data_IF_225226758441
#
_entry.id   IF_225226758441
#
_cell.length_a   1.000
_cell.length_b   1.000
_cell.length_c   1.000
_cell.angle_alpha   90.00
_cell.angle_beta   90.00
_cell.angle_gamma   90.00
#
_symmetry.space_group_name_H-M   'P 1'
#
loop_
_entity.id
_entity.type
_entity.pdbx_description
1 polymer ?
#
# COMPACT_ATOMS: atom_id res chain seq x y z
N UNK A 1 6.10 16.22 51.93
CA UNK A 1 5.95 16.78 53.28
C UNK A 1 4.91 15.61 53.87
N UNK A 2 5.60 14.99 54.75
CA UNK A 2 4.55 14.53 56.01
C UNK A 2 3.98 12.70 56.19
N UNK A 3 4.17 12.13 56.96
CA UNK A 3 4.91 11.14 57.43
C UNK A 3 4.27 10.11 57.23
N UNK A 4 5.48 8.87 57.15
CA UNK A 4 5.70 7.47 58.33
C UNK A 4 4.93 7.51 59.16
N UNK A 5 4.34 6.29 59.27
CA UNK A 5 3.94 5.68 60.35
C UNK A 5 4.43 4.09 60.05
N UNK A 6 5.24 4.29 60.95
CA UNK A 6 5.97 2.53 61.23
C UNK A 6 5.01 1.92 62.47
N UNK A 7 3.99 1.07 62.87
CA UNK A 7 3.70 0.33 63.40
C UNK A 7 4.35 -1.14 63.48
N UNK A 8 5.33 -1.29 64.62
CA UNK A 8 6.48 -2.80 64.68
C UNK A 8 5.27 -3.12 65.75
N UNK A 9 4.56 -4.02 65.70
CA UNK A 9 3.92 -4.88 66.26
C UNK A 9 4.94 -6.00 66.53
N UNK A 10 5.37 -6.13 67.60
CA UNK A 10 5.81 -6.93 68.72
C UNK A 10 4.96 -8.14 69.15
N UNK A 11 4.84 -9.24 68.89
CA UNK A 11 3.75 -10.14 69.64
C UNK A 11 4.41 -10.37 70.73
N UNK A 12 3.95 -10.12 71.79
CA UNK A 12 4.26 -10.39 73.28
C UNK A 12 3.71 -12.07 73.00
N UNK A 13 3.80 -12.98 73.11
CA UNK A 13 3.24 -14.39 73.87
C UNK A 13 3.67 -14.15 75.13
N UNK A 14 2.16 -13.50 75.57
CA UNK A 14 1.42 -13.74 76.91
C UNK A 14 1.19 -15.04 77.64
N UNK A 15 2.59 -16.03 78.06
CA UNK A 15 1.74 -17.41 78.59
C UNK A 15 1.23 -17.17 79.63
N UNK A 16 -0.22 -17.24 80.16
CA UNK A 16 -0.39 -17.23 81.87
C UNK A 16 0.41 -18.24 82.64
N UNK A 17 0.82 -17.88 83.76
CA UNK A 17 1.49 -18.68 84.73
C UNK A 17 0.42 -19.25 85.58
N UNK A 18 -0.12 -20.33 85.26
CA UNK A 18 -0.58 -21.37 86.28
C UNK A 18 -1.41 -22.19 85.67
N UNK A 19 -0.56 -23.45 85.57
CA UNK A 19 -0.98 -25.17 85.19
C UNK A 19 0.51 -25.68 85.31
N UNK A 20 0.18 -25.79 86.73
CA UNK A 20 0.61 -27.00 87.64
C UNK A 20 1.82 -27.55 87.27
N UNK A 21 3.10 -27.48 88.20
CA UNK A 21 4.23 -28.48 88.30
C UNK A 21 4.28 -29.48 89.17
N UNK A 22 2.68 -29.98 88.62
CA UNK A 22 2.15 -31.42 89.63
C UNK A 22 2.82 -32.62 88.34
N UNK A 23 2.51 -32.67 86.79
CA UNK A 23 2.02 -33.07 85.86
C UNK A 23 3.33 -33.51 85.62
N UNK A 24 4.05 -32.50 85.43
CA UNK A 24 5.79 -33.19 85.18
C UNK A 24 6.98 -33.86 85.61
N UNK A 25 6.44 -33.68 87.05
CA UNK A 25 7.50 -35.35 87.66
C UNK A 25 6.69 -36.71 86.97
N UNK A 26 5.69 -36.89 87.12
CA UNK A 26 4.70 -38.01 86.22
C UNK A 26 5.05 -38.64 84.93
N UNK A 27 5.39 -37.75 84.20
CA UNK A 27 5.79 -37.82 82.89
C UNK A 27 7.41 -38.52 82.64
N UNK A 28 8.40 -38.09 83.25
CA UNK A 28 9.66 -38.26 83.61
C UNK A 28 10.28 -39.72 83.98
N UNK A 29 9.38 -40.72 84.06
CA UNK A 29 9.44 -41.77 84.31
C UNK A 29 9.31 -43.39 83.59
N UNK A 30 8.87 -42.50 82.38
CA UNK A 30 8.42 -43.40 81.01
C UNK A 30 9.28 -43.54 79.79
N UNK A 31 10.20 -42.43 79.93
CA UNK A 31 11.37 -42.54 78.67
C UNK A 31 10.76 -42.22 77.47
N UNK A 32 9.86 -41.79 77.40
CA UNK A 32 8.94 -41.24 76.50
C UNK A 32 8.39 -39.53 76.09
N UNK A 33 9.14 -38.77 76.41
CA UNK A 33 9.28 -37.53 75.72
C UNK A 33 8.69 -37.40 74.47
N UNK A 34 7.29 -38.07 74.44
CA UNK A 34 6.65 -37.94 72.73
C UNK A 34 6.59 -36.02 73.07
N UNK A 35 7.46 -35.72 71.85
CA UNK A 35 6.89 -34.76 71.24
C UNK A 35 5.82 -34.28 70.93
N UNK A 36 5.16 -33.43 72.04
CA UNK A 36 3.95 -33.26 71.49
C UNK A 36 3.72 -32.97 70.00
N UNK A 37 2.81 -33.51 69.56
CA UNK A 37 2.18 -32.84 68.32
C UNK A 37 2.16 -31.08 67.66
N UNK A 38 2.73 -30.49 66.90
CA UNK A 38 2.81 -29.41 66.72
C UNK A 38 1.45 -29.30 66.36
N UNK A 39 0.26 -28.11 66.98
CA UNK A 39 -0.72 -27.85 66.27
C UNK A 39 -0.86 -26.03 65.80
N UNK A 40 -1.32 -26.09 64.80
CA UNK A 40 -1.68 -24.82 64.48
C UNK A 40 -3.09 -23.86 64.91
N UNK A 41 -3.34 -22.90 64.87
CA UNK A 41 -4.62 -22.25 65.79
C UNK A 41 -4.99 -21.07 64.51
N UNK A 42 -6.19 -21.54 63.87
CA UNK A 42 -7.04 -20.29 63.13
C UNK A 42 -8.09 -19.75 63.88
N UNK A 43 -8.70 -18.62 63.43
CA UNK A 43 -9.26 -17.76 64.07
C UNK A 43 -9.22 -16.97 65.34
N UNK A 44 -8.34 -16.12 65.24
CA UNK A 44 -8.05 -15.21 66.11
C UNK A 44 -9.03 -13.82 65.80
N UNK A 45 -9.99 -13.78 66.72
CA UNK A 45 -11.20 -12.74 66.64
C UNK A 45 -12.84 -13.17 67.13
N UNK A 46 -13.67 -12.57 66.48
CA UNK A 46 -14.89 -13.16 66.92
C UNK A 46 -15.41 -14.39 66.41
N UNK A 47 -14.27 -15.14 65.36
CA UNK A 47 -14.62 -16.53 64.88
C UNK A 47 -14.02 -17.55 66.05
N UNK A 48 -14.80 -18.52 66.25
CA UNK A 48 -14.33 -19.73 66.79
C UNK A 48 -12.97 -20.28 66.43
N UNK A 49 -11.82 -19.93 67.48
CA UNK A 49 -10.49 -20.86 67.49
C UNK A 49 -10.64 -22.10 67.10
N UNK A 50 -9.58 -22.46 65.95
CA UNK A 50 -10.07 -24.26 65.62
C UNK A 50 -8.60 -24.54 65.47
N UNK A 51 -8.36 -25.72 66.73
CA UNK A 51 -6.71 -26.46 66.01
C UNK A 51 -6.52 -27.22 64.79
N UNK A 52 -5.47 -27.34 64.37
CA UNK A 52 -5.45 -27.99 63.46
C UNK A 52 -4.28 -29.24 63.56
N UNK A 53 -3.98 -30.15 63.08
CA UNK A 53 -2.82 -31.14 62.83
C UNK A 53 -2.06 -30.75 62.07
N UNK A 54 -0.60 -30.91 62.58
CA UNK A 54 0.61 -30.87 61.67
C UNK A 54 0.39 -31.71 60.17
N UNK A 55 -0.04 -30.56 58.91
CA UNK A 55 0.27 -31.17 57.81
C UNK A 55 -1.60 -31.43 57.50
N UNK A 56 -2.49 -30.86 58.07
CA UNK A 56 -3.59 -30.36 58.00
C UNK A 56 -3.57 -29.36 57.17
N UNK A 57 -4.74 -29.42 55.95
CA UNK A 57 -4.85 -28.43 54.52
C UNK A 57 -6.26 -27.76 55.16
N UNK A 58 -5.98 -26.44 54.79
CA UNK A 58 -7.43 -25.75 55.24
C UNK A 58 -7.92 -24.77 53.92
N UNK A 59 -8.87 -24.21 53.76
CA UNK A 59 -8.88 -23.07 52.64
C UNK A 59 -9.58 -21.90 53.76
N UNK A 60 -8.99 -21.02 53.17
CA UNK A 60 -9.35 -19.94 53.62
C UNK A 60 -9.94 -18.38 52.52
N UNK A 61 -10.63 -18.34 52.38
CA UNK A 61 -11.22 -17.37 51.27
C UNK A 61 -10.47 -18.01 49.31
N UNK A 62 -9.60 -17.81 48.72
CA UNK A 62 -8.92 -18.45 47.81
C UNK A 62 -7.38 -18.78 48.21
N UNK A 63 -6.93 -18.94 49.21
CA UNK A 63 -5.92 -19.49 49.61
C UNK A 63 -5.58 -21.37 50.17
N UNK A 64 -5.01 -22.01 49.82
CA UNK A 64 -4.60 -23.30 50.78
C UNK A 64 -3.64 -23.00 51.41
N UNK A 65 -3.88 -23.49 52.45
CA UNK A 65 -3.03 -23.32 54.03
C UNK A 65 -2.38 -24.48 54.36
N UNK A 66 -1.55 -24.97 54.85
CA UNK A 66 -1.16 -26.36 55.43
C UNK A 66 -0.30 -25.79 56.92
N UNK A 67 -1.20 -26.27 57.99
CA UNK A 67 -0.05 -26.56 59.33
C UNK A 67 1.26 -27.13 59.28
N UNK A 68 2.03 -26.11 59.40
CA UNK A 68 3.68 -27.03 59.12
C UNK A 68 4.00 -26.12 60.61
N UNK A 69 4.87 -26.67 61.64
CA UNK A 69 5.51 -26.41 62.56
C UNK A 69 5.07 -25.13 63.28
N UNK A 70 3.67 -25.38 63.69
CA UNK A 70 2.72 -25.16 64.33
C UNK A 70 2.03 -23.39 63.89
N UNK A 71 2.72 -23.12 62.48
CA UNK A 71 2.21 -22.00 61.41
C UNK A 71 1.28 -22.72 60.50
N UNK A 72 0.32 -21.50 60.25
CA UNK A 72 -0.05 -21.87 59.18
C UNK A 72 0.31 -21.34 57.94
N UNK A 73 1.10 -22.21 56.88
CA UNK A 73 1.85 -21.81 55.51
C UNK A 73 1.33 -21.46 54.13
N UNK A 74 0.46 -20.57 53.55
CA UNK A 74 -0.02 -20.28 52.42
C UNK A 74 1.00 -21.61 51.33
N UNK A 75 0.46 -22.84 51.24
CA UNK A 75 0.74 -23.59 50.38
C UNK A 75 0.35 -23.39 48.74
N UNK A 76 -0.77 -22.76 48.24
CA UNK A 76 -1.41 -22.74 47.27
C UNK A 76 -2.61 -21.54 46.81
N UNK A 77 -3.34 -21.36 45.79
CA UNK A 77 -4.66 -20.77 45.20
C UNK A 77 -5.33 -21.83 45.32
N UNK A 78 -6.74 -21.43 45.56
CA UNK A 78 -7.72 -22.02 44.61
C UNK A 78 -8.01 -21.36 43.26
N UNK A 79 -8.46 -22.30 42.25
CA UNK A 79 -9.29 -21.24 41.23
C UNK A 79 -10.67 -21.26 41.55
N UNK A 80 -11.34 -20.39 40.73
CA UNK A 80 -13.10 -20.83 40.48
C UNK A 80 -13.63 -21.41 40.90
N UNK A 81 -13.09 -22.90 40.06
CA UNK A 81 -13.88 -24.30 40.57
C UNK A 81 -13.01 -24.75 41.58
N UNK A 82 -12.62 -24.33 42.89
CA UNK A 82 -11.97 -24.86 43.74
C UNK A 82 -10.56 -25.53 43.77
N UNK A 83 -10.28 -25.82 42.28
CA UNK A 83 -8.62 -26.86 42.26
C UNK A 83 -7.65 -26.18 42.75
N UNK A 84 -6.83 -26.90 43.56
CA UNK A 84 -6.14 -26.06 43.90
C UNK A 84 -4.60 -25.88 43.46
N UNK A 85 -4.19 -24.99 43.02
CA UNK A 85 -2.91 -24.45 42.18
C UNK A 85 -2.01 -24.03 43.09
N UNK A 86 -1.01 -24.97 42.89
CA UNK A 86 0.05 -24.65 43.35
C UNK A 86 1.38 -23.17 43.76
N UNK A 87 2.13 -22.49 44.58
CA UNK A 87 3.08 -21.74 44.29
C UNK A 87 3.49 -21.66 42.78
N UNK A 88 3.65 -20.54 42.18
CA UNK A 88 4.37 -20.75 40.96
C UNK A 88 3.99 -21.84 39.42
N UNK A 89 3.29 -22.38 39.75
CA UNK A 89 2.03 -23.17 38.94
C UNK A 89 0.62 -21.96 38.33
N UNK A 90 0.43 -22.42 37.27
CA UNK A 90 -0.25 -21.36 36.22
C UNK A 90 -1.85 -22.73 36.30
N UNK A 91 -2.51 -21.82 35.73
CA UNK A 91 -4.17 -22.54 35.58
C UNK A 91 -4.75 -21.51 34.54
N UNK A 92 -5.45 -22.10 33.54
CA UNK A 92 -6.12 -21.09 32.70
C UNK A 92 -7.77 -21.29 33.01
N UNK A 93 -8.42 -20.13 33.08
CA UNK A 93 -9.96 -20.00 33.18
C UNK A 93 -10.09 -18.60 32.58
N UNK A 94 -11.27 -18.86 31.89
CA UNK A 94 -11.96 -17.83 31.22
C UNK A 94 -11.06 -17.17 29.81
N UNK A 95 -10.79 -18.20 29.30
CA UNK A 95 -9.24 -17.61 28.33
C UNK A 95 -7.96 -16.53 29.15
N UNK A 96 -7.85 -16.48 30.25
CA UNK A 96 -6.72 -15.99 30.76
C UNK A 96 -5.71 -17.52 31.45
N UNK A 97 -4.89 -16.71 31.64
CA UNK A 97 -3.65 -17.56 31.95
C UNK A 97 -3.11 -16.58 33.49
N UNK A 98 -3.90 -17.65 34.40
CA UNK A 98 -3.18 -17.08 35.38
C UNK A 98 -2.15 -17.86 36.29
N UNK A 99 -1.22 -17.19 37.31
CA UNK A 99 -0.36 -17.72 38.10
C UNK A 99 -0.35 -17.88 39.32
N UNK A 100 -0.37 -18.91 40.76
CA UNK A 100 -0.33 -18.51 41.67
C UNK A 100 0.81 -18.14 42.43
N UNK A 101 0.75 -16.75 43.16
CA UNK A 101 2.30 -15.80 43.25
C UNK A 101 2.04 -15.63 44.75
N UNK A 102 3.14 -15.48 45.13
CA UNK A 102 3.40 -14.15 46.53
C UNK A 102 2.81 -12.84 46.56
N UNK A 103 2.08 -12.70 46.80
CA UNK A 103 1.61 -10.83 47.25
C UNK A 103 2.89 -9.79 47.19
N UNK A 104 2.90 -8.79 47.20
CA UNK A 104 3.92 -7.98 46.81
C UNK A 104 4.53 -7.54 48.06
N UNK A 105 3.96 -7.98 49.26
CA UNK A 105 4.41 -8.15 50.60
C UNK A 105 5.15 -9.17 50.91
N UNK A 106 4.79 -10.28 50.29
CA UNK A 106 5.29 -11.85 50.58
C UNK A 106 4.11 -12.00 52.08
N UNK A 107 3.26 -12.09 51.85
CA UNK A 107 2.47 -12.26 53.35
C UNK A 107 1.35 -13.13 52.97
N UNK A 108 0.94 -13.16 51.88
CA UNK A 108 -0.19 -14.04 51.26
C UNK A 108 0.03 -14.54 49.78
N UNK A 109 -1.02 -15.31 49.21
CA UNK A 109 -0.48 -15.89 47.79
C UNK A 109 -2.06 -15.21 47.11
N UNK A 110 -1.67 -15.05 46.16
CA UNK A 110 -2.96 -14.56 44.85
C UNK A 110 -2.66 -15.05 44.07
N UNK A 111 -4.11 -15.48 42.82
CA UNK A 111 -4.17 -16.02 42.21
C UNK A 111 -3.93 -14.46 40.96
N UNK A 112 -2.54 -14.33 40.18
CA UNK A 112 -2.21 -12.74 39.36
C UNK A 112 -2.95 -13.87 37.63
N UNK A 113 -3.40 -12.30 37.28
CA UNK A 113 -3.54 -13.07 35.95
C UNK A 113 -2.12 -12.48 35.03
N UNK A 114 -1.45 -13.43 33.73
CA UNK A 114 -0.08 -13.29 33.18
C UNK A 114 -0.09 -13.35 31.94
N UNK A 115 -1.05 -13.81 31.70
CA UNK A 115 -1.45 -13.56 30.32
C UNK A 115 -3.01 -13.98 29.52
N UNK A 116 -3.31 -14.60 28.57
CA UNK A 116 -4.45 -14.80 27.54
C UNK A 116 -4.23 -16.12 27.29
N UNK A 117 -5.31 -16.61 26.88
CA UNK A 117 -5.14 -18.31 26.03
C UNK A 117 -6.46 -17.70 24.92
N UNK A 118 -5.70 -17.74 23.47
CA UNK A 118 -6.06 -17.79 22.15
C UNK A 118 -7.44 -18.73 22.25
N UNK A 119 -8.31 -18.19 21.33
CA UNK A 119 -9.77 -18.75 21.19
C UNK A 119 -9.38 -20.51 20.25
N UNK A 120 -9.75 -21.39 21.17
CA UNK A 120 -9.72 -22.97 20.54
C UNK A 120 -8.20 -23.63 20.53
N UNK A 121 -7.50 -22.56 21.47
CA UNK A 121 -5.49 -22.77 21.66
C UNK A 121 -5.66 -23.29 23.19
N UNK A 122 -5.87 -24.38 24.20
CA UNK A 122 -6.16 -24.91 25.56
C UNK A 122 -4.39 -24.73 25.81
N UNK A 123 -3.15 -25.19 24.81
CA UNK A 123 -2.18 -25.43 25.07
C UNK A 123 -1.41 -23.89 24.64
N UNK A 124 -1.81 -23.02 24.09
CA UNK A 124 -0.90 -21.91 23.83
C UNK A 124 -1.22 -20.77 24.77
N UNK A 125 -0.65 -20.68 25.09
CA UNK A 125 -0.72 -19.25 26.44
C UNK A 125 0.42 -17.94 25.94
N UNK A 126 -0.31 -16.91 26.02
CA UNK A 126 0.51 -15.66 25.36
C UNK A 126 0.50 -14.86 26.96
N UNK A 127 1.97 -14.22 27.04
CA UNK A 127 2.25 -13.44 28.09
C UNK A 127 1.44 -11.60 28.40
N UNK A 128 0.88 -10.94 28.85
CA UNK A 128 0.39 -9.42 29.14
C UNK A 128 1.47 -9.15 28.14
N UNK A 129 1.49 -8.30 27.17
CA UNK A 129 2.20 -7.55 26.21
C UNK A 129 2.44 -8.18 24.53
N UNK A 130 2.34 -9.19 24.81
CA UNK A 130 2.51 -10.30 23.38
C UNK A 130 1.71 -10.16 22.46
N UNK A 131 2.10 -10.59 21.37
CA UNK A 131 1.13 -10.64 20.25
C UNK A 131 0.82 -12.24 19.55
N UNK A 132 -0.20 -12.38 18.98
CA UNK A 132 0.18 -13.48 18.01
C UNK A 132 -1.16 -12.94 16.97
N UNK A 133 -0.97 -14.35 16.13
CA UNK A 133 -1.48 -14.17 14.39
C UNK A 133 -2.82 -15.47 14.36
N UNK A 134 -3.93 -15.32 14.44
CA UNK A 134 -5.01 -16.35 14.01
C UNK A 134 -4.43 -16.52 12.23
N UNK A 135 -3.68 -17.92 12.19
CA UNK A 135 -4.25 -17.88 10.63
C UNK A 135 -5.42 -17.71 9.71
N UNK A 136 -6.41 -18.55 10.35
CA UNK A 136 -7.26 -18.65 9.44
C UNK A 136 -8.31 -17.04 9.57
N UNK A 137 -8.56 -16.10 9.97
CA UNK A 137 -8.70 -14.97 10.26
C UNK A 137 -8.06 -13.77 9.71
N UNK A 138 -6.15 -14.08 9.25
CA UNK A 138 -5.60 -13.41 8.68
C UNK A 138 -5.45 -12.34 10.02
N UNK A 139 -5.73 -12.31 11.40
CA UNK A 139 -6.09 -11.18 12.05
C UNK A 139 -4.88 -11.14 13.20
N UNK A 140 -4.70 -10.27 13.53
CA UNK A 140 -3.26 -10.72 14.77
C UNK A 140 -4.19 -9.77 16.25
N UNK A 141 -3.35 -10.29 17.17
CA UNK A 141 -4.01 -9.75 18.59
C UNK A 141 -2.84 -9.57 19.68
N UNK A 142 -3.39 -9.15 20.56
CA UNK A 142 -2.69 -8.70 21.51
C UNK A 142 -3.22 -8.98 22.98
N UNK A 143 -2.33 -9.67 23.90
CA UNK A 143 -3.08 -9.85 25.55
C UNK A 143 -2.57 -8.10 26.05
N UNK A 144 -3.95 -7.62 26.01
CA UNK A 144 -3.70 -6.30 26.74
C UNK A 144 -3.91 -5.86 28.08
N UNK A 145 -3.41 -5.46 28.97
CA UNK A 145 -4.00 -5.04 30.52
C UNK A 145 -4.57 -3.57 30.39
N UNK A 146 -5.63 -3.62 31.12
CA UNK A 146 -6.37 -2.04 30.91
C UNK A 146 -7.11 -2.12 32.46
N UNK A 147 -6.03 -1.18 33.10
CA UNK A 147 -6.11 -1.17 34.86
C UNK A 147 -5.70 -2.62 35.48
N UNK A 148 -6.64 -3.16 36.27
CA UNK A 148 -6.60 -3.94 36.76
C UNK A 148 -7.15 -5.34 35.81
N UNK A 149 -7.57 -5.23 35.04
CA UNK A 149 -8.28 -6.42 33.61
C UNK A 149 -7.10 -6.71 32.51
N UNK A 150 -7.00 -8.06 32.22
CA UNK A 150 -6.36 -8.23 31.37
C UNK A 150 -7.24 -9.49 30.28
N UNK A 151 -7.04 -8.66 29.35
CA UNK A 151 -7.99 -8.99 27.74
C UNK A 151 -7.28 -9.64 26.47
N UNK A 152 -7.83 -10.58 26.12
CA UNK A 152 -7.39 -10.64 24.39
C UNK A 152 -7.98 -9.47 23.68
N UNK A 153 -7.21 -8.39 23.05
CA UNK A 153 -7.65 -7.25 22.06
C UNK A 153 -7.30 -7.82 20.35
N UNK A 154 -8.19 -7.24 19.73
CA UNK A 154 -8.05 -7.41 18.17
C UNK A 154 -7.19 -6.37 18.13
N UNK A 155 -5.95 -6.33 17.17
CA UNK A 155 -4.75 -5.27 16.90
C UNK A 155 -5.17 -5.05 15.76
N UNK A 156 -5.50 -6.18 14.67
CA UNK A 156 -5.79 -5.83 13.56
C UNK A 156 -5.58 -6.53 12.48
N UNK A 157 -5.20 -6.71 11.20
CA UNK A 157 -5.01 -7.14 9.75
C UNK A 157 -3.17 -7.78 9.63
N UNK A 158 -3.44 -9.28 9.32
CA UNK A 158 -2.24 -9.39 8.82
C UNK A 158 -2.00 -9.49 7.16
N UNK A 159 -1.09 -8.84 6.77
CA UNK A 159 -0.76 -8.75 5.01
C UNK A 159 0.05 -10.27 5.16
N UNK A 160 -0.86 -11.05 4.49
CA UNK A 160 -0.27 -12.32 3.58
C UNK A 160 1.24 -12.07 2.91
N UNK A 161 0.79 -10.88 1.68
CA UNK A 161 2.56 -10.98 1.06
C UNK A 161 3.49 -11.14 2.00
N UNK A 162 3.98 -10.24 3.26
CA UNK A 162 4.62 -9.36 3.41
C UNK A 162 4.75 -9.58 4.86
N UNK A 163 3.59 -10.49 5.62
CA UNK A 163 3.54 -10.97 6.62
C UNK A 163 3.38 -9.97 7.90
N UNK A 164 3.03 -8.49 7.52
CA UNK A 164 3.04 -7.14 8.52
C UNK A 164 2.06 -7.21 8.89
N UNK A 165 1.83 -7.23 10.36
CA UNK A 165 0.54 -6.67 10.91
C UNK A 165 0.30 -5.12 11.04
N UNK A 166 -0.83 -4.94 10.19
CA UNK A 166 -1.68 -3.98 10.03
C UNK A 166 -2.58 -3.30 11.35
N UNK A 167 -2.51 -2.53 11.75
CA UNK A 167 -3.49 -1.39 12.87
C UNK A 167 -4.76 -1.51 12.20
N UNK A 168 -5.65 -1.64 13.01
CA UNK A 168 -6.96 -1.19 11.91
C UNK A 168 -6.75 0.42 11.59
N UNK A 169 -7.06 0.21 10.57
CA UNK A 169 -7.40 1.47 9.63
C UNK A 169 -6.20 2.34 8.99
N UNK A 170 -5.07 1.58 9.07
CA UNK A 170 -3.51 1.40 8.62
C UNK A 170 -3.18 0.91 7.27
N UNK A 171 -2.77 1.22 6.35
CA UNK A 171 -3.11 0.72 4.71
C UNK A 171 -1.94 0.10 4.41
N UNK A 172 -1.83 -0.33 3.06
CA UNK A 172 -0.61 -1.13 2.38
C UNK A 172 -1.11 -1.74 1.09
N UNK A 173 -0.16 -0.84 0.36
CA UNK A 173 -0.05 -1.11 -1.01
C UNK A 173 0.36 -2.29 -1.78
N UNK A 174 -0.70 -2.88 -2.85
CA UNK A 174 -0.19 -4.08 -3.78
C UNK A 174 -0.64 -3.93 -5.00
N UNK A 175 0.59 -3.52 -5.66
CA UNK A 175 0.62 -3.55 -7.36
C UNK A 175 -0.34 -2.15 -7.47
N UNK A 176 -1.16 -2.00 -7.87
CA UNK A 176 -2.03 -0.41 -8.49
C UNK A 176 -3.25 -0.86 -7.09
N UNK A 177 -3.30 -1.48 -6.12
CA UNK A 177 -4.34 -1.42 -5.46
C UNK A 177 -3.92 -1.12 -3.53
N UNK A 178 -4.91 0.53 -3.05
CA UNK A 178 -4.58 0.32 -1.70
C UNK A 178 -5.53 -0.58 -1.01
N UNK A 179 -5.08 -1.57 -0.18
CA UNK A 179 -6.06 -2.17 0.80
C UNK A 179 -5.72 -1.22 2.14
N UNK A 180 -6.50 -1.59 2.92
CA UNK A 180 -6.83 -0.69 4.36
C UNK A 180 -7.19 -1.87 5.36
N UNK A 181 -6.63 -2.22 6.71
CA UNK A 181 -7.70 -2.92 7.40
C UNK A 181 -8.41 -2.22 8.65
N UNK A 182 -9.64 -3.16 7.77
CA UNK A 182 -10.91 -2.56 8.73
C UNK A 182 -11.85 -3.43 9.62
N UNK A 183 -12.01 -2.95 10.95
CA UNK A 183 -12.83 -3.56 11.71
C UNK A 183 -14.16 -4.38 11.06
N UNK A 184 -14.39 -5.14 11.22
CA UNK A 184 -15.93 -5.97 11.01
C UNK A 184 -16.38 -6.26 12.63
N UNK A 185 -16.17 -5.71 12.97
CA UNK A 185 -16.99 -5.37 14.77
C UNK A 185 -15.91 -5.53 16.24
N UNK A 186 -16.25 -6.12 16.93
CA UNK A 186 -15.21 -6.35 18.38
C UNK A 186 -13.99 -7.28 17.93
N UNK A 187 -14.53 -8.82 17.55
CA UNK A 187 -13.62 -9.63 17.42
C UNK A 187 -12.85 -10.07 15.65
N UNK A 188 -13.56 -9.04 15.30
CA UNK A 188 -13.17 -9.40 13.28
C UNK A 188 -12.19 -7.80 12.88
N UNK A 189 -11.75 -8.30 12.11
CA UNK A 189 -10.69 -7.41 10.99
C UNK A 189 -10.77 -7.97 9.50
N UNK A 190 -10.71 -7.32 8.71
CA UNK A 190 -10.19 -7.53 7.48
C UNK A 190 -9.86 -6.67 6.46
N UNK A 191 -8.71 -7.08 5.03
CA UNK A 191 -8.15 -6.37 4.38
C UNK A 191 -9.39 -5.92 3.49
N UNK A 192 -9.34 -4.73 3.26
CA UNK A 192 -10.53 -3.94 2.66
C UNK A 192 -10.02 -3.39 1.42
N UNK A 193 -10.13 -3.43 0.29
CA UNK A 193 -9.29 -2.46 -1.12
C UNK A 193 -10.20 -1.10 -0.94
N UNK A 194 -9.37 -0.10 -0.58
CA UNK A 194 -9.75 0.90 -0.47
C UNK A 194 -10.00 2.31 -1.60
N UNK A 195 -8.94 1.88 -2.50
CA UNK A 195 -8.36 2.64 -3.54
C UNK A 195 -7.48 2.20 -4.69
N UNK A 196 -6.54 3.30 -5.13
CA UNK A 196 -6.03 2.40 -6.48
C UNK A 196 -4.71 3.55 -5.94
N UNK A 197 -3.43 3.42 -6.68
CA UNK A 197 -2.37 3.77 -6.55
C UNK A 197 -1.89 4.56 -8.05
N UNK A 198 -1.50 5.71 -7.88
CA UNK A 198 -1.03 6.45 -9.48
C UNK A 198 0.36 5.54 -9.68
N UNK A 199 1.02 6.12 -10.69
CA UNK A 199 2.38 5.83 -10.65
C UNK A 199 3.40 6.99 -10.14
N UNK A 200 2.77 8.02 -9.54
CA UNK A 200 3.52 8.83 -8.49
C UNK A 200 3.84 8.48 -7.33
N UNK A 201 3.23 7.14 -6.52
CA UNK A 201 2.62 6.51 -5.57
C UNK A 201 1.55 7.06 -4.72
N UNK A 202 0.60 7.93 -5.49
CA UNK A 202 -0.22 8.69 -4.28
C UNK A 202 -1.40 7.99 -4.18
N UNK A 203 -2.70 7.87 -3.31
CA UNK A 203 -3.44 7.05 -3.15
C UNK A 203 -4.90 8.17 -3.68
N UNK A 204 -5.88 7.47 -4.45
CA UNK A 204 -6.85 7.69 -4.83
C UNK A 204 -7.94 6.95 -4.26
N UNK A 205 -9.07 6.88 -4.01
CA UNK A 205 -10.13 6.54 -3.31
C UNK A 205 -10.82 6.29 -4.74
N UNK A 206 -11.36 4.89 -4.61
CA UNK A 206 -12.73 4.77 -5.23
C UNK A 206 -13.69 5.90 -5.72
N UNK A 207 -13.78 5.65 -7.25
CA UNK A 207 -15.01 6.74 -7.53
C UNK A 207 -13.50 7.85 -8.07
N UNK A 208 -12.70 8.19 -7.52
CA UNK A 208 -11.63 9.16 -7.80
C UNK A 208 -11.10 9.58 -9.30
N UNK A 209 -11.18 10.61 -9.64
CA UNK A 209 -10.15 10.98 -11.30
C UNK A 209 -9.23 11.99 -11.07
N UNK A 210 -8.29 11.74 -11.39
CA UNK A 210 -7.32 12.03 -11.64
C UNK A 210 -6.45 12.12 -13.12
N UNK A 211 -5.57 13.17 -13.26
CA UNK A 211 -4.96 12.89 -14.29
C UNK A 211 -3.15 12.87 -14.15
N UNK A 212 -2.89 11.99 -14.78
CA UNK A 212 -1.29 11.75 -14.90
C UNK A 212 -0.54 11.61 -16.82
N UNK A 213 0.34 12.46 -16.62
CA UNK A 213 0.58 12.89 -17.65
C UNK A 213 -0.23 13.71 -18.66
N UNK A 214 -0.52 12.82 -19.87
CA UNK A 214 -1.56 13.28 -21.34
C UNK A 214 -2.28 12.49 -20.80
N UNK A 215 -3.07 11.68 -19.64
CA UNK A 215 -3.65 10.82 -19.86
C UNK A 215 -5.25 10.91 -18.26
N UNK A 216 -6.37 11.01 -18.65
CA UNK A 216 -7.42 11.09 -17.50
C UNK A 216 -7.37 9.64 -17.08
N UNK A 217 -7.43 9.36 -15.76
CA UNK A 217 -7.64 7.92 -14.94
C UNK A 217 -8.61 7.89 -13.66
N UNK A 218 -9.49 6.68 -13.94
CA UNK A 218 -9.95 6.55 -12.89
C UNK A 218 -10.05 5.23 -12.13
N UNK A 219 -10.54 5.56 -10.68
CA UNK A 219 -9.97 4.24 -9.50
C UNK A 219 -11.53 3.72 -9.45
N UNK A 220 -11.73 2.14 -10.04
CA UNK A 220 -13.12 1.61 -10.13
C UNK A 220 -12.72 0.22 -9.47
N UNK A 221 -13.56 0.05 -8.36
CA UNK A 221 -13.55 -1.38 -7.76
C UNK A 221 -14.19 -2.46 -9.17
N UNK A 222 -13.58 -3.66 -9.20
CA UNK A 222 -13.40 -5.05 -9.38
C UNK A 222 -14.57 -5.83 -8.73
N UNK A 223 -15.28 -6.66 -9.31
CA UNK A 223 -16.13 -7.59 -8.92
C UNK A 223 -15.51 -8.95 -7.98
N UNK A 224 -13.79 -8.71 -8.01
CA UNK A 224 -13.13 -9.60 -6.99
C UNK A 224 -13.22 -8.48 -5.50
N UNK A 225 -13.07 -7.42 -5.28
CA UNK A 225 -12.84 -6.52 -4.11
C UNK A 225 -11.80 -5.99 -4.80
N UNK A 226 -11.07 -5.95 -5.72
CA UNK A 226 -9.47 -5.58 -5.90
C UNK A 226 -10.05 -4.19 -6.63
N UNK A 227 -9.08 -3.05 -6.39
CA UNK A 227 -9.28 -1.58 -7.46
C UNK A 227 -8.43 -1.83 -8.31
N UNK A 228 -9.11 -1.19 -9.84
CA UNK A 228 -8.57 -1.32 -10.78
C UNK A 228 -8.24 0.10 -11.33
N UNK A 229 -6.73 0.56 -11.76
CA UNK A 229 -6.46 1.58 -12.41
C UNK A 229 -7.42 1.92 -14.07
N UNK A 230 -7.84 2.31 -14.14
CA UNK A 230 -8.77 2.62 -16.02
C UNK A 230 -8.60 3.77 -16.41
N UNK A 231 -8.00 3.79 -17.52
CA UNK A 231 -7.72 5.26 -18.62
C UNK A 231 -9.21 5.27 -19.02
N UNK A 232 -9.40 6.67 -18.77
CA UNK A 232 -11.11 7.82 -19.22
C UNK A 232 -10.76 8.05 -20.65
N UNK A 233 -9.68 8.45 -20.85
CA UNK A 233 -9.45 9.49 -21.97
C UNK A 233 -7.99 9.81 -21.77
N UNK A 234 -7.46 10.69 -23.08
CA UNK A 234 -6.60 11.09 -23.03
C UNK A 234 -6.53 13.01 -22.71
N UNK A 235 -5.80 13.55 -22.37
CA UNK A 235 -5.57 15.17 -22.29
C UNK A 235 -4.89 15.34 -23.16
N UNK A 236 -5.64 16.58 -23.84
CA UNK A 236 -4.74 17.58 -25.17
C UNK A 236 -5.33 18.72 -24.79
N UNK A 237 -4.28 20.16 -24.02
CA UNK A 237 -4.30 21.09 -24.32
C UNK A 237 -5.70 21.86 -23.27
N UNK A 238 -5.85 20.37 -22.07
CA UNK A 238 -6.73 20.94 -21.22
C UNK A 238 -8.45 20.14 -21.74
N UNK A 239 -8.10 19.72 -22.72
CA UNK A 239 -9.69 19.42 -23.60
C UNK A 239 -9.57 17.68 -23.15
N UNK A 240 -10.38 17.20 -22.98
CA UNK A 240 -10.56 15.22 -22.51
C UNK A 240 -11.18 15.32 -24.20
N UNK A 241 -10.28 13.56 -24.54
CA UNK A 241 -10.53 12.61 -25.51
C UNK A 241 -10.84 11.34 -25.05
N UNK A 242 -11.73 10.96 -26.02
CA UNK A 242 -12.29 9.52 -25.43
C UNK A 242 -11.40 9.04 -26.38
N UNK A 243 -11.60 6.93 -26.28
CA UNK A 243 -10.65 6.28 -27.28
C UNK A 243 -11.69 6.54 -28.86
N UNK A 244 -10.92 6.74 -29.80
CA UNK A 244 -11.03 6.89 -31.07
C UNK A 244 -11.37 8.70 -31.55
N UNK A 245 -11.24 9.34 -30.48
CA UNK A 245 -11.53 10.39 -30.78
C UNK A 245 -10.28 11.28 -31.40
N UNK A 246 -10.65 12.27 -32.39
CA UNK A 246 -9.32 13.04 -33.08
C UNK A 246 -9.39 14.29 -32.71
N UNK A 247 -8.65 14.92 -32.56
CA UNK A 247 -7.90 16.62 -31.95
C UNK A 247 -6.86 16.68 -32.88
N UNK A 248 -7.12 18.32 -33.78
CA UNK A 248 -6.42 18.95 -34.10
C UNK A 248 -5.46 19.98 -33.12
N UNK A 249 -4.21 19.61 -33.01
CA UNK A 249 -3.50 20.92 -32.62
C UNK A 249 -2.04 21.31 -33.42
N UNK A 250 -2.34 22.45 -33.81
CA UNK A 250 -1.22 23.25 -34.74
C UNK A 250 -2.23 22.30 -36.53
N UNK A 251 -0.70 21.59 -37.03
CA UNK A 251 -0.70 21.36 -38.20
C UNK A 251 -0.81 19.48 -38.35
N UNK A 252 -0.84 19.21 -36.61
CA UNK A 252 -0.83 17.64 -36.34
C UNK A 252 -2.34 17.70 -35.97
N UNK A 253 -2.87 16.37 -36.45
CA UNK A 253 -3.82 15.96 -35.76
C UNK A 253 -3.69 14.75 -34.98
N UNK A 254 -3.89 14.60 -33.57
CA UNK A 254 -3.66 13.70 -32.94
C UNK A 254 -5.25 12.38 -32.26
N UNK A 255 -4.89 11.61 -32.30
CA UNK A 255 -6.07 10.53 -31.63
C UNK A 255 -5.64 9.73 -30.81
N UNK A 256 -6.30 9.70 -30.03
CA UNK A 256 -6.72 9.44 -28.32
C UNK A 256 -6.66 7.53 -28.45
N UNK A 257 -5.88 6.62 -28.24
CA UNK A 257 -6.02 5.34 -28.01
C UNK A 257 -5.70 4.56 -26.86
N UNK A 258 -7.12 3.91 -26.61
CA UNK A 258 -6.86 3.40 -25.36
C UNK A 258 -7.83 1.75 -25.40
N UNK A 259 -6.03 0.97 -24.73
CA UNK A 259 -6.41 -0.20 -24.56
C UNK A 259 -6.45 -0.69 -23.60
N UNK A 260 -6.49 -1.80 -23.04
CA UNK A 260 -6.48 -2.83 -21.76
C UNK A 260 -4.68 -2.39 -21.26
N UNK A 261 -3.78 -2.31 -21.97
CA UNK A 261 -2.50 -1.82 -21.68
C UNK A 261 -1.71 -1.42 -21.95
N UNK A 262 -2.47 -0.52 -23.08
CA UNK A 262 -1.74 0.59 -23.24
C UNK A 262 -2.78 1.89 -23.67
N UNK A 263 -2.02 3.08 -23.01
CA UNK A 263 -2.73 4.26 -23.55
C UNK A 263 -1.74 4.95 -24.41
N UNK A 264 -2.16 5.73 -25.53
CA UNK A 264 -1.41 6.61 -26.50
C UNK A 264 -2.23 7.81 -26.65
N UNK A 265 -1.83 8.85 -26.78
CA UNK A 265 -2.03 9.88 -27.84
C UNK A 265 -0.58 9.85 -29.13
N UNK A 266 -1.66 9.10 -30.11
CA UNK A 266 -0.81 9.48 -31.52
C UNK A 266 -1.54 10.57 -32.25
N UNK A 267 -0.07 10.91 -33.16
CA UNK A 267 -0.13 11.64 -34.07
C UNK A 267 -0.53 10.88 -35.58
N UNK A 268 -1.96 11.15 -35.79
CA UNK A 268 -1.91 10.60 -37.00
C UNK A 268 -2.18 10.86 -38.64
N UNK A 269 -2.57 12.64 -38.40
CA UNK A 269 -2.40 12.52 -39.69
C UNK A 269 -1.85 14.24 -39.40
N UNK A 270 -1.07 14.90 -40.91
CA UNK A 270 -1.35 16.51 -41.19
C UNK A 270 -2.31 17.35 -41.33
N UNK A 271 -2.38 18.29 -41.59
CA UNK A 271 -3.58 19.33 -41.74
C UNK A 271 -2.61 20.04 -42.90
N UNK A 272 -2.71 19.98 -44.14
CA UNK A 272 -2.59 20.59 -45.19
C UNK A 272 -2.91 22.16 -45.15
N UNK A 273 -2.26 23.17 -46.03
CA UNK A 273 -2.88 24.32 -46.04
C UNK A 273 -3.90 24.92 -46.50
N UNK A 274 -4.61 23.72 -47.10
CA UNK A 274 -6.26 23.94 -47.46
C UNK A 274 -6.98 23.37 -46.48
N UNK A 275 -6.74 22.92 -45.42
CA UNK A 275 -7.43 22.23 -43.83
C UNK A 275 -7.68 21.19 -44.24
N UNK A 276 -7.45 20.24 -45.72
CA UNK A 276 -7.28 18.92 -45.78
C UNK A 276 -6.35 17.75 -44.85
N UNK A 277 -7.38 17.06 -43.68
CA UNK A 277 -6.44 15.76 -43.17
C UNK A 277 -5.77 14.86 -44.19
N UNK A 278 -4.32 14.70 -44.08
CA UNK A 278 -3.55 13.76 -44.18
C UNK A 278 -3.02 12.95 -43.60
N UNK A 279 -3.19 11.35 -43.51
CA UNK A 279 -2.66 10.28 -42.68
C UNK A 279 -1.24 10.25 -42.88
N UNK A 280 -0.78 10.24 -41.96
CA UNK A 280 0.71 9.65 -41.68
C UNK A 280 0.92 8.77 -43.10
N UNK A 281 2.85 9.20 -43.37
CA UNK A 281 2.79 8.59 -44.98
C UNK A 281 2.01 8.65 -46.09
N UNK A 282 0.91 9.48 -46.19
CA UNK A 282 0.08 9.74 -47.24
C UNK A 282 0.94 10.93 -47.88
N UNK A 283 1.33 10.79 -49.37
CA UNK A 283 2.14 11.96 -50.09
C UNK A 283 0.89 12.82 -51.08
N UNK A 284 0.89 13.81 -51.55
CA UNK A 284 -0.09 14.48 -51.97
C UNK A 284 0.95 15.78 -52.57
N UNK A 285 -0.33 16.11 -53.74
CA UNK A 285 0.45 17.54 -54.62
C UNK A 285 -0.92 18.82 -54.02
N UNK A 286 0.14 19.86 -53.53
CA UNK A 286 -1.09 20.86 -53.33
C UNK A 286 -0.77 22.26 -54.55
N UNK A 287 -1.59 23.24 -54.54
CA UNK A 287 -0.86 23.71 -55.60
C UNK A 287 -0.34 24.93 -54.52
N UNK A 288 0.43 25.52 -55.22
CA UNK A 288 1.50 26.28 -54.92
C UNK A 288 0.64 27.81 -54.28
N UNK A 289 1.13 29.07 -53.33
CA UNK A 289 0.66 30.02 -53.23
C UNK A 289 -0.22 30.93 -54.13
N UNK A 290 0.80 31.22 -55.30
CA UNK A 290 0.04 31.89 -56.23
C UNK A 290 -0.46 30.90 -57.36
N UNK A 291 -1.03 29.80 -57.45
CA UNK A 291 -1.50 28.40 -58.33
C UNK A 291 -0.48 28.68 -59.85
N UNK A 292 0.84 29.09 -59.69
CA UNK A 292 2.19 28.90 -60.33
C UNK A 292 2.35 27.25 -61.54
N UNK A 293 2.53 26.43 -60.05
CA UNK A 293 2.72 25.18 -60.08
C UNK A 293 2.18 24.47 -58.73
N UNK A 294 2.45 22.74 -58.71
CA UNK A 294 2.22 21.85 -57.95
C UNK A 294 3.04 21.76 -56.87
N UNK A 295 2.67 21.51 -55.39
CA UNK A 295 4.18 21.37 -54.33
C UNK A 295 3.82 19.53 -54.00
N UNK A 296 4.47 18.89 -54.19
CA UNK A 296 4.68 17.37 -53.56
C UNK A 296 4.93 17.97 -52.49
N UNK A 297 4.03 16.93 -51.48
CA UNK A 297 3.91 16.59 -50.16
C UNK A 297 4.16 15.65 -49.70
N UNK A 298 4.63 15.56 -48.31
CA UNK A 298 4.44 14.08 -47.56
C UNK A 298 4.17 14.38 -45.90
N UNK A 299 3.36 13.73 -45.50
CA UNK A 299 2.86 13.59 -44.04
C UNK A 299 4.21 12.76 -43.17
N UNK A 300 4.77 12.66 -43.12
CA UNK A 300 5.98 12.54 -41.95
C UNK A 300 5.80 12.43 -39.75
N UNK A 301 6.22 11.37 -39.42
CA UNK A 301 6.16 11.18 -38.30
C UNK A 301 7.62 11.90 -37.49
N UNK A 302 7.94 12.87 -37.00
CA UNK A 302 8.84 13.55 -36.35
C UNK A 302 8.92 13.77 -34.79
N UNK A 303 9.38 13.12 -33.72
CA UNK A 303 9.85 13.15 -32.59
C UNK A 303 8.32 13.26 -32.05
N UNK A 304 7.06 12.91 -32.36
CA UNK A 304 5.91 12.60 -32.01
C UNK A 304 4.87 13.50 -32.43
N UNK A 305 5.03 14.23 -33.30
CA UNK A 305 4.48 15.23 -34.51
C UNK A 305 3.95 14.87 -35.86
N UNK A 306 3.32 14.80 -35.82
CA UNK A 306 3.10 14.93 -38.17
C UNK A 306 3.28 16.22 -38.52
N UNK A 307 4.37 16.18 -39.46
CA UNK A 307 5.29 17.27 -40.07
C UNK A 307 4.94 17.07 -41.54
N UNK A 308 4.76 18.37 -42.30
CA UNK A 308 4.73 17.90 -43.41
C UNK A 308 6.25 18.24 -44.25
N UNK A 309 6.58 17.53 -44.73
CA UNK A 309 7.75 17.64 -45.60
C UNK A 309 7.41 17.98 -47.16
N UNK A 310 8.31 18.80 -47.40
CA UNK A 310 8.27 19.36 -49.07
C UNK A 310 8.60 18.57 -50.17
N UNK A 311 8.65 17.54 -50.82
CA UNK A 311 9.67 16.69 -51.50
C UNK A 311 10.14 17.28 -52.65
N UNK A 312 8.46 18.17 -53.70
CA UNK A 312 9.42 18.68 -54.44
C UNK A 312 8.62 19.59 -55.52
N UNK A 313 8.56 19.89 -56.48
CA UNK A 313 8.03 20.92 -57.33
C UNK A 313 7.25 19.87 -58.79
N UNK A 314 6.13 20.56 -58.97
CA UNK A 314 5.85 19.64 -60.28
C UNK A 314 5.37 21.10 -61.43
N UNK A 315 6.54 21.34 -62.23
CA UNK A 315 6.05 22.33 -62.95
C UNK A 315 4.94 21.69 -64.00
N UNK A 316 4.09 22.46 -64.57
CA UNK A 316 2.62 22.67 -65.45
C UNK A 316 2.90 23.51 -66.53
N UNK A 317 2.79 23.33 -67.63
CA UNK A 317 2.46 24.40 -68.44
C UNK A 317 0.73 23.60 -69.41
N UNK A 318 -0.09 24.58 -69.60
CA UNK A 318 -0.93 24.31 -70.39
C UNK A 318 -2.17 23.43 -69.22
N UNK A 319 -1.69 23.29 -67.62
CA UNK A 319 -2.78 22.55 -66.92
C UNK A 319 -1.90 20.94 -67.48
N UNK A 320 -1.27 20.52 -68.18
CA UNK A 320 -0.57 19.51 -68.24
C UNK A 320 0.81 19.53 -67.43
N UNK A 321 1.16 18.67 -66.34
CA UNK A 321 2.18 18.22 -65.60
C UNK A 321 3.57 17.87 -66.65
N UNK A 322 4.24 18.26 -66.81
CA UNK A 322 5.20 18.46 -67.47
C UNK A 322 6.82 18.13 -66.73
N UNK A 323 6.88 18.06 -65.60
CA UNK A 323 8.31 18.03 -64.67
C UNK A 323 7.93 17.86 -63.07
N UNK A 324 8.94 16.86 -63.26
CA UNK A 324 8.34 16.75 -61.72
C UNK A 324 10.33 16.26 -60.94
N UNK A 325 10.30 17.60 -60.10
CA UNK A 325 11.69 17.98 -59.30
C UNK A 325 11.71 17.67 -58.16
N UNK A 326 12.47 17.02 -57.49
CA UNK A 326 12.91 17.24 -55.86
C UNK A 326 13.48 18.16 -55.41
N UNK A 327 12.88 18.54 -54.36
CA UNK A 327 13.57 19.93 -53.84
C UNK A 327 14.96 20.17 -53.45
N UNK A 328 15.57 21.09 -53.76
CA UNK A 328 16.71 21.19 -54.33
C UNK A 328 17.42 20.84 -55.41
N UNK A 329 16.55 20.67 -56.56
CA UNK A 329 17.30 20.23 -57.85
C UNK A 329 16.65 21.43 -58.73
N UNK A 330 17.43 20.99 -60.07
CA UNK A 330 16.84 21.72 -61.25
C UNK A 330 17.18 20.28 -62.51
N UNK A 331 16.69 20.96 -63.51
CA UNK A 331 16.50 20.52 -64.70
C UNK A 331 16.16 20.85 -65.76
N UNK A 332 16.84 20.61 -67.26
CA UNK A 332 16.54 21.22 -68.36
C UNK A 332 15.05 20.32 -68.81
N UNK A 333 14.41 21.49 -69.37
CA UNK A 333 12.64 21.20 -70.08
C UNK A 333 12.66 21.76 -71.46
N UNK A 334 12.09 21.09 -72.45
CA UNK A 334 11.99 21.35 -74.12
C UNK A 334 10.75 21.29 -74.33
N UNK A 335 10.17 22.32 -74.96
CA UNK A 335 8.88 22.17 -75.49
C UNK A 335 8.84 21.00 -76.71
N UNK A 336 9.75 21.13 -77.44
CA UNK A 336 9.80 20.65 -78.96
C UNK A 336 11.63 20.55 -79.28
N UNK A 337 11.48 19.88 -80.02
CA UNK A 337 13.30 19.72 -80.37
C UNK A 337 13.95 20.78 -80.60
N UNK A 338 12.76 21.86 -81.47
CA UNK A 338 13.45 23.08 -82.17
C UNK A 338 13.04 24.29 -81.00
N UNK A 339 12.42 24.75 -79.80
CA UNK A 339 12.60 25.00 -78.84
C UNK A 339 13.53 25.45 -77.66
N UNK A 340 13.57 26.72 -77.88
CA UNK A 340 15.02 26.90 -76.85
C UNK A 340 14.82 26.62 -75.75
N UNK A 341 15.60 25.86 -75.04
CA UNK A 341 15.28 24.98 -73.64
C UNK A 341 15.20 26.01 -72.50
N UNK A 342 14.63 25.39 -71.58
CA UNK A 342 14.42 26.43 -69.99
C UNK A 342 15.18 25.42 -69.59
N UNK A 343 16.09 26.01 -68.22
CA UNK A 343 15.93 25.20 -66.89
C UNK A 343 14.81 25.84 -66.19
N UNK A 344 14.39 24.82 -65.38
CA UNK A 344 13.44 24.83 -64.20
C UNK A 344 14.07 24.32 -62.88
N UNK A 345 13.68 25.20 -62.13
CA UNK A 345 14.81 24.87 -60.43
C UNK A 345 13.67 24.93 -59.85
N UNK A 346 13.39 23.88 -58.64
CA UNK A 346 12.84 23.60 -57.32
C UNK A 346 13.47 23.75 -55.85
N UNK A 347 13.14 25.56 -55.66
CA UNK A 347 14.40 25.39 -54.30
C UNK A 347 12.92 25.66 -53.51
N UNK A 348 14.43 25.36 -51.95
CA UNK A 348 13.55 25.78 -50.93
C UNK A 348 14.00 27.00 -50.53
N UNK A 349 12.62 27.89 -50.09
CA UNK A 349 12.41 29.14 -49.73
C UNK A 349 11.61 29.02 -48.42
N UNK A 350 12.58 30.03 -47.17
CA UNK A 350 11.32 30.37 -46.05
C UNK A 350 10.67 31.49 -45.93
N UNK A 351 9.09 31.21 -46.20
CA UNK A 351 8.03 32.21 -46.77
C UNK A 351 7.35 32.09 -45.15
N UNK A 352 6.69 33.32 -44.62
CA UNK A 352 6.52 33.67 -43.34
C UNK A 352 6.68 32.83 -42.67
N UNK A 353 7.92 31.90 -42.71
CA UNK A 353 8.49 30.77 -41.40
C UNK A 353 8.00 29.73 -41.72
N UNK A 354 7.77 29.07 -42.80
CA UNK A 354 6.98 28.21 -43.32
C UNK A 354 8.30 27.85 -44.32
N UNK A 355 9.10 26.76 -44.55
CA UNK A 355 9.27 25.96 -46.25
C UNK A 355 8.50 25.86 -46.88
N UNK A 356 8.36 27.10 -48.08
CA UNK A 356 7.82 26.67 -48.79
C UNK A 356 8.74 26.39 -50.44
N UNK A 357 8.49 25.49 -51.13
CA UNK A 357 9.07 25.23 -53.03
C UNK A 357 8.83 26.52 -53.79
N UNK A 358 9.98 26.64 -54.41
CA UNK A 358 9.84 28.02 -55.16
C UNK A 358 10.34 27.22 -56.70
N UNK A 359 9.20 27.20 -57.77
CA UNK A 359 9.92 26.90 -58.65
C UNK A 359 9.80 28.55 -59.85
N UNK A 360 11.35 27.95 -60.27
CA UNK A 360 11.74 29.18 -61.14
C UNK A 360 11.99 28.27 -62.48
N UNK A 361 11.50 29.33 -63.41
CA UNK A 361 12.09 28.74 -64.81
C UNK A 361 12.74 29.69 -65.50
N UNK A 362 13.93 29.80 -66.38
CA UNK A 362 15.11 30.74 -66.94
C UNK A 362 15.91 29.87 -67.98
N UNK A 363 15.95 31.31 -69.08
CA UNK A 363 16.85 30.47 -69.97
C UNK A 363 18.21 30.21 -69.67
N UNK A 364 18.64 28.53 -70.45
CA UNK A 364 19.54 27.71 -70.15
C UNK A 364 20.85 28.87 -69.92
N UNK A 365 21.10 29.71 -70.46
CA UNK A 365 22.27 30.93 -70.42
C UNK A 365 22.10 31.08 -69.29
N UNK A 366 21.73 31.43 -68.53
CA UNK A 366 21.34 31.55 -66.85
C UNK A 366 21.50 30.67 -66.18
N UNK A 367 21.93 29.60 -66.30
CA UNK A 367 21.56 28.33 -65.75
C UNK A 367 22.91 28.37 -64.44
N UNK A 368 24.19 29.26 -64.92
CA UNK A 368 25.60 28.75 -64.30
C UNK A 368 25.59 29.94 -62.75
N UNK A 369 24.48 30.58 -62.83
CA UNK A 369 24.47 31.53 -62.00
C UNK A 369 23.47 31.28 -60.98
N UNK A 370 21.91 30.60 -61.56
CA UNK A 370 20.92 30.57 -61.03
C UNK A 370 20.76 29.41 -60.59
N UNK A 371 21.23 28.33 -60.69
CA UNK A 371 21.58 26.65 -59.99
C UNK A 371 22.87 26.53 -59.21
N UNK A 372 22.87 27.69 -58.57
CA UNK A 372 24.59 27.42 -57.39
C UNK A 372 23.53 27.15 -56.45
N UNK A 373 24.09 26.04 -55.68
CA UNK A 373 24.08 25.35 -54.45
C UNK A 373 22.50 23.88 -54.82
N UNK A 374 22.22 23.95 -56.14
CA UNK A 374 21.15 23.14 -56.64
C UNK A 374 21.88 21.79 -57.27
N UNK A 375 21.41 20.36 -57.33
CA UNK A 375 21.52 19.33 -58.02
C UNK A 375 21.00 19.72 -59.17
N UNK A 376 21.88 18.76 -60.18
CA UNK A 376 21.05 18.33 -61.11
C UNK A 376 19.81 17.12 -60.72
N UNK A 377 18.90 17.31 -61.44
CA UNK A 377 17.82 16.08 -61.31
C UNK A 377 17.71 15.65 -62.96
N UNK A 378 18.88 14.18 -62.69
CA UNK A 378 18.67 13.23 -64.05
C UNK A 378 17.77 12.24 -64.67
N UNK A 379 16.51 12.47 -63.69
CA UNK A 379 15.50 11.62 -63.99
C UNK A 379 14.13 12.32 -63.49
N UNK A 380 13.46 13.32 -64.05
CA UNK A 380 12.50 13.92 -63.30
C UNK A 380 11.11 13.19 -63.99
N UNK A 381 11.05 12.66 -62.79
CA UNK A 381 9.91 11.57 -63.62
C UNK A 381 8.39 12.20 -62.99
N UNK A 382 7.37 12.19 -64.03
CA UNK A 382 6.21 12.80 -63.93
C UNK A 382 5.18 11.87 -62.69
#
# INVERSE_FOLDING_TARGET
MSPLFAFALTSFCLFPPSFAAKDAQQLAEDGKIGQMPLKCLTGLGEQKSKWHDEGEKIEAGSIVYECRGAKMVPIGCLDEFGQQIRLNETTVAKGLLMRCSLSRWATDLQLKIIGCVPKGKANESILVGEKWTEKESQTWWECAAEGTTVRARLGGCVDEPSRSRLRIGESVDRGHTTFECQSKGADAAEMVAVGCVTNGGEHRRIGHQWQDGDFLFYCKRKAAGLCEKSCLGCLLQGRRLYDGDRFRHGRTVFQCEIRPKRHALNPVACVSTNGVERLVNCKWSDRSKDDTFRVKRHCVLREGRAEIDTLGCVFEKDGIARLSLKAGTFSIWREALNASPLAVSCRRALIDGDEWPLLETFPVTEMAERTNGLREDKDPRI
#
